data_IF_409246539244
#
_entry.id   IF_409246539244
#
_cell.length_a   1.000
_cell.length_b   1.000
_cell.length_c   1.000
_cell.angle_alpha   90.00
_cell.angle_beta   90.00
_cell.angle_gamma   90.00
#
_symmetry.space_group_name_H-M   'P 1'
#
loop_
_entity.id
_entity.type
_entity.pdbx_description
1 polymer ?
#
# COMPACT_ATOMS: atom_id res chain seq x y z
N UNK A 1 9.31 9.53 25.13
CA UNK A 1 8.69 8.18 25.14
C UNK A 1 9.15 7.28 25.95
N UNK A 2 8.68 6.19 26.97
CA UNK A 2 8.99 5.50 27.44
C UNK A 2 9.50 4.59 26.51
N UNK A 3 10.62 4.09 26.34
CA UNK A 3 11.30 2.88 25.96
C UNK A 3 10.46 2.00 26.01
N UNK A 4 9.99 1.15 25.18
CA UNK A 4 9.71 0.10 24.72
C UNK A 4 10.49 -1.52 25.23
N UNK A 5 10.31 -1.69 26.41
CA UNK A 5 11.48 -2.77 27.18
C UNK A 5 11.80 -3.80 25.95
N UNK A 6 10.53 -4.06 25.24
CA UNK A 6 10.40 -5.67 24.86
C UNK A 6 11.27 -5.20 23.29
N UNK A 7 10.87 -4.11 22.45
CA UNK A 7 11.93 -3.45 21.30
C UNK A 7 13.43 -2.73 21.62
N UNK A 8 13.73 -2.38 22.57
CA UNK A 8 15.02 -2.05 23.13
C UNK A 8 16.03 -2.96 22.85
N UNK A 9 15.87 -4.12 23.04
CA UNK A 9 16.60 -5.43 23.10
C UNK A 9 16.74 -6.63 21.90
N UNK A 10 16.22 -5.91 20.69
CA UNK A 10 16.07 -6.70 19.49
C UNK A 10 17.40 -7.23 19.18
N UNK A 11 17.93 -8.51 18.58
CA UNK A 11 18.69 -8.78 18.39
C UNK A 11 19.38 -8.00 16.77
N UNK A 12 20.38 -8.24 16.66
CA UNK A 12 21.19 -7.46 15.13
C UNK A 12 20.11 -8.27 14.47
N UNK A 13 19.80 -7.26 13.42
CA UNK A 13 18.91 -7.56 11.95
C UNK A 13 19.70 -8.69 11.38
N UNK A 14 18.71 -9.74 10.19
CA UNK A 14 19.36 -10.81 9.86
C UNK A 14 19.81 -10.50 8.78
N UNK A 15 21.08 -10.93 7.95
CA UNK A 15 21.47 -10.35 6.92
C UNK A 15 20.50 -10.23 5.45
N UNK A 16 19.61 -10.92 5.41
CA UNK A 16 18.90 -11.11 3.95
C UNK A 16 18.42 -10.00 4.03
N UNK A 17 16.68 -9.76 4.46
CA UNK A 17 16.34 -8.28 4.23
C UNK A 17 15.86 -7.34 5.47
N UNK A 18 16.79 -6.40 5.03
CA UNK A 18 17.44 -5.82 6.39
C UNK A 18 16.29 -4.31 6.46
N UNK A 19 15.37 -3.73 5.53
CA UNK A 19 14.44 -2.76 5.28
C UNK A 19 13.09 -3.22 4.42
N UNK A 20 12.04 -2.73 5.34
CA UNK A 20 11.03 -2.77 4.12
C UNK A 20 10.86 -0.92 4.16
N UNK A 21 10.85 -0.41 2.89
CA UNK A 21 9.91 0.84 2.34
C UNK A 21 8.50 1.03 2.27
N UNK A 22 8.03 1.49 2.32
CA UNK A 22 6.56 2.01 2.26
C UNK A 22 6.17 3.48 1.62
N UNK A 23 7.10 4.47 1.41
CA UNK A 23 6.91 5.50 0.93
C UNK A 23 7.14 5.12 -0.76
N UNK A 24 6.40 6.14 -1.11
CA UNK A 24 6.11 6.23 -2.62
C UNK A 24 6.16 4.80 -3.40
N UNK A 25 5.44 3.89 -2.64
CA UNK A 25 4.98 2.07 -2.99
C UNK A 25 3.76 2.15 -4.03
N UNK A 26 2.61 3.13 -3.44
CA UNK A 26 1.09 3.02 -4.33
C UNK A 26 0.83 3.80 -5.25
N UNK A 27 0.87 3.38 -5.97
CA UNK A 27 0.58 4.06 -7.59
C UNK A 27 -0.56 5.09 -7.89
N UNK A 28 -1.61 4.91 -7.15
CA UNK A 28 -2.79 5.56 -7.57
C UNK A 28 -3.56 5.74 -5.42
N UNK A 29 -4.89 6.28 -5.50
CA UNK A 29 -5.73 6.08 -4.68
C UNK A 29 -6.44 4.88 -4.44
N UNK A 30 -6.66 4.60 -3.08
CA UNK A 30 -7.62 3.38 -2.63
C UNK A 30 -8.71 4.28 -2.08
N UNK A 31 -8.58 5.20 -1.85
CA UNK A 31 -9.93 5.62 -0.51
C UNK A 31 -11.12 5.35 -1.15
N UNK A 32 -11.71 5.77 -2.73
CA UNK A 32 -13.26 5.35 -2.88
C UNK A 32 -13.25 4.43 -3.02
N UNK A 33 -12.66 3.56 -3.01
CA UNK A 33 -12.52 1.83 -2.88
C UNK A 33 -13.11 1.56 -1.62
N UNK A 34 -12.47 2.50 -0.32
CA UNK A 34 -12.62 1.89 0.83
C UNK A 34 -13.99 2.73 1.84
N UNK A 35 -14.50 3.52 0.56
CA UNK A 35 -15.54 4.88 0.85
C UNK A 35 -16.41 4.62 0.04
N UNK A 36 -17.45 3.64 -0.96
CA UNK A 36 -17.87 4.10 -1.92
C UNK A 36 -19.00 5.21 -2.32
N UNK A 37 -19.25 5.87 -0.99
CA UNK A 37 -20.35 6.69 -1.09
C UNK A 37 -19.58 8.23 -1.54
N UNK A 38 -18.03 8.01 -1.49
CA UNK A 38 -17.57 9.16 -1.81
C UNK A 38 -17.58 9.10 -3.67
N UNK A 39 -17.63 8.04 -4.35
CA UNK A 39 -17.65 7.93 -5.92
C UNK A 39 -19.27 8.46 -6.31
N UNK A 40 -20.31 8.91 -5.84
CA UNK A 40 -21.60 9.12 -6.45
C UNK A 40 -20.85 10.60 -7.54
N UNK A 41 -20.59 10.73 -8.39
CA UNK A 41 -20.78 11.94 -8.71
C UNK A 41 -19.01 12.32 -9.53
N UNK A 42 -18.51 11.43 -9.45
CA UNK A 42 -16.76 10.92 -9.85
C UNK A 42 -16.54 10.57 -10.89
N UNK A 43 -16.55 10.40 -12.03
CA UNK A 43 -15.28 9.51 -12.85
C UNK A 43 -14.18 9.25 -12.39
N UNK A 44 -14.34 8.69 -11.87
CA UNK A 44 -13.03 8.00 -11.28
C UNK A 44 -12.51 6.58 -11.94
N UNK A 45 -11.68 7.43 -12.86
CA UNK A 45 -10.64 6.40 -13.85
C UNK A 45 -9.85 5.62 -12.91
N UNK A 46 -9.88 4.11 -13.27
CA UNK A 46 -8.99 2.92 -12.93
C UNK A 46 -7.41 3.49 -13.28
N UNK A 47 -6.54 3.29 -12.89
CA UNK A 47 -5.26 2.99 -12.90
C UNK A 47 -4.84 2.32 -14.63
N UNK A 48 -5.64 0.85 -14.81
CA UNK A 48 -5.28 0.40 -15.95
C UNK A 48 -6.90 -0.17 -15.86
N UNK A 49 -7.17 -0.15 -16.65
CA UNK A 49 -8.53 0.03 -17.37
C UNK A 49 -8.55 -1.44 -18.57
N UNK A 50 -7.79 -2.02 -18.61
CA UNK A 50 -7.38 -3.40 -19.28
C UNK A 50 -7.20 -4.46 -18.26
N UNK A 51 -7.07 -4.70 -17.03
CA UNK A 51 -6.83 -5.43 -16.35
C UNK A 51 -8.54 -6.13 -16.32
N UNK A 52 -8.70 -7.43 -16.10
CA UNK A 52 -9.90 -8.46 -16.28
C UNK A 52 -10.88 -7.44 -15.41
N UNK A 53 -10.06 -7.44 -14.12
CA UNK A 53 -11.61 -7.07 -13.03
C UNK A 53 -11.67 -5.26 -13.16
N UNK A 54 -11.14 -4.92 -13.88
CA UNK A 54 -11.78 -2.85 -14.30
C UNK A 54 -13.07 -3.37 -14.65
N UNK A 55 -13.65 -4.14 -15.61
CA UNK A 55 -14.66 -4.75 -16.20
C UNK A 55 -15.65 -4.52 -15.09
N UNK A 56 -15.56 -4.83 -14.32
CA UNK A 56 -16.84 -5.14 -13.42
C UNK A 56 -16.87 -3.84 -12.51
N UNK A 57 -18.79 -3.83 -12.32
CA UNK A 57 -18.87 -2.65 -11.04
C UNK A 57 -17.83 -2.65 -10.17
N UNK A 58 -18.13 -0.86 -9.72
CA UNK A 58 -17.16 -1.19 -8.79
C UNK A 58 -17.37 -2.16 -7.17
N UNK A 59 -19.03 -2.11 -6.98
CA UNK A 59 -19.27 -2.84 -5.50
C UNK A 59 -19.19 -3.59 -5.79
N UNK A 60 -19.76 -4.67 -7.06
CA UNK A 60 -19.38 -6.18 -6.92
C UNK A 60 -18.12 -6.66 -6.69
N UNK A 61 -17.00 -6.14 -7.66
CA UNK A 61 -15.84 -5.73 -7.39
C UNK A 61 -14.76 -6.12 -6.26
N UNK A 62 -15.27 -5.08 -5.21
CA UNK A 62 -14.48 -4.21 -3.56
C UNK A 62 -14.94 -5.70 -3.45
N UNK A 63 -16.09 -6.29 -3.15
CA UNK A 63 -16.95 -7.26 -2.50
C UNK A 63 -16.26 -8.67 -2.94
N UNK A 64 -15.59 -8.39 -3.90
CA UNK A 64 -14.64 -10.02 -4.12
C UNK A 64 -13.02 -9.81 -3.48
N UNK A 65 -12.62 -8.61 -3.31
CA UNK A 65 -10.98 -8.42 -2.68
C UNK A 65 -10.92 -8.81 -1.46
N UNK A 66 -9.35 -9.06 -1.06
CA UNK A 66 -9.35 -9.64 0.35
C UNK A 66 -9.99 -8.50 1.17
N UNK A 67 -10.48 -9.22 2.34
CA UNK A 67 -10.55 -8.31 3.60
C UNK A 67 -10.89 -9.33 4.64
N UNK A 68 -9.78 -8.90 5.52
CA UNK A 68 -9.96 -9.55 6.98
C UNK A 68 -9.85 -8.51 8.03
N UNK A 69 -10.84 -8.53 9.00
CA UNK A 69 -11.35 -8.22 10.18
C UNK A 69 -10.80 -8.77 11.54
N UNK A 70 -10.29 -7.72 12.33
CA UNK A 70 -9.87 -8.36 13.44
C UNK A 70 -10.40 -7.22 14.79
N UNK A 71 -10.67 -7.61 15.74
CA UNK A 71 -11.21 -6.89 16.70
C UNK A 71 -10.59 -5.53 16.84
N UNK A 72 -9.44 -5.53 16.42
CA UNK A 72 -8.18 -3.89 16.32
C UNK A 72 -8.15 -3.25 15.26
N UNK A 73 -8.36 -4.15 13.98
CA UNK A 73 -8.51 -3.32 12.99
C UNK A 73 -8.72 -4.46 11.74
N UNK A 74 -8.74 -3.87 10.34
CA UNK A 74 -9.15 -4.40 9.26
C UNK A 74 -8.21 -4.21 8.11
N UNK A 75 -7.74 -5.24 7.14
CA UNK A 75 -7.02 -5.30 6.56
C UNK A 75 -7.74 -5.48 4.98
N UNK A 76 -7.94 -4.93 4.28
CA UNK A 76 -7.97 -5.15 2.66
C UNK A 76 -6.40 -5.13 1.76
N UNK A 77 -6.94 -5.97 0.93
CA UNK A 77 -5.95 -5.73 -0.59
C UNK A 77 -6.64 -5.46 -1.60
N UNK A 78 -5.36 -4.59 -2.18
CA UNK A 78 -6.10 -4.02 -3.65
C UNK A 78 -5.30 -3.89 -5.01
N UNK A 79 -5.44 -4.69 -5.86
CA UNK A 79 -4.23 -5.09 -7.13
C UNK A 79 -4.07 -3.53 -7.27
N UNK A 80 -2.93 -2.81 -7.44
CA UNK A 80 -2.47 -1.54 -7.97
C UNK A 80 -2.86 -1.53 -9.14
N UNK A 81 -3.27 -2.11 -10.01
CA UNK A 81 -4.10 -1.81 -11.35
C UNK A 81 -5.35 -1.14 -11.14
N UNK A 82 -5.97 -1.89 -9.99
CA UNK A 82 -7.13 -1.92 -9.90
C UNK A 82 -7.69 0.11 -8.89
N UNK A 83 -6.84 0.37 -8.59
CA UNK A 83 -6.60 1.75 -7.42
C UNK A 83 -6.87 2.77 -8.87
N UNK A 84 -7.54 4.12 -8.02
CA UNK A 84 -8.19 4.98 -9.06
C UNK A 84 -6.94 5.80 -9.13
N UNK A 85 -7.09 6.60 -9.99
CA UNK A 85 -5.78 7.52 -10.21
C UNK A 85 -6.09 8.83 -9.62
N UNK A 86 -5.07 9.19 -9.14
CA UNK A 86 -5.14 10.54 -8.17
C UNK A 86 -5.42 11.85 -8.87
N UNK A 87 -6.36 12.49 -8.22
CA UNK A 87 -7.14 13.83 -8.64
C UNK A 87 -6.00 14.75 -9.48
N UNK A 88 -4.67 14.58 -8.59
CA UNK A 88 -3.51 15.34 -9.10
C UNK A 88 -2.31 14.31 -9.00
N UNK A 89 -1.54 14.76 -10.18
CA UNK A 89 -0.93 13.56 -10.32
C UNK A 89 0.26 14.18 -9.69
N UNK A 90 0.67 13.07 -9.27
CA UNK A 90 2.34 13.16 -8.33
C UNK A 90 3.31 13.14 -9.27
N UNK A 91 3.73 14.53 -9.42
CA UNK A 91 5.42 15.31 -9.59
C UNK A 91 6.30 14.34 -8.81
N UNK A 92 7.63 14.71 -9.58
CA UNK A 92 8.55 14.32 -8.70
C UNK A 92 8.38 16.09 -7.22
N UNK A 93 9.31 15.71 -6.42
CA UNK A 93 9.80 14.08 -5.75
C UNK A 93 8.81 13.17 -5.85
N UNK A 94 7.44 13.63 -5.18
CA UNK A 94 6.49 12.59 -4.71
C UNK A 94 6.16 11.73 -5.68
N UNK A 95 6.40 11.49 -6.89
CA UNK A 95 6.17 10.21 -7.72
C UNK A 95 6.78 8.72 -7.44
N UNK A 96 4.89 8.65 -7.27
CA UNK A 96 5.43 6.82 -6.91
C UNK A 96 6.52 6.43 -7.98
N UNK A 97 7.40 5.69 -7.41
CA UNK A 97 8.37 4.49 -7.95
C UNK A 97 7.48 3.94 -8.73
N UNK A 98 7.81 3.56 -10.12
CA UNK A 98 7.72 2.38 -11.18
C UNK A 98 7.74 0.88 -10.44
N UNK A 99 6.29 0.56 -10.76
CA UNK A 99 6.44 -0.61 -10.60
C UNK A 99 7.03 -1.35 -11.16
N UNK A 100 8.03 -2.01 -11.02
CA UNK A 100 8.85 -3.18 -11.66
C UNK A 100 8.21 -4.24 -11.36
N UNK A 101 7.05 -5.15 -12.49
CA UNK A 101 6.97 -6.09 -12.93
C UNK A 101 8.33 -7.22 -12.42
N UNK A 102 8.47 -8.25 -11.10
CA UNK A 102 9.24 -9.38 -10.45
C UNK A 102 9.38 -10.18 -11.96
N UNK A 103 9.93 -9.21 -13.07
CA UNK A 103 10.33 -10.08 -14.01
C UNK A 103 12.19 -9.92 -14.53
N UNK A 104 12.79 -10.13 -13.58
CA UNK A 104 14.13 -10.84 -14.14
C UNK A 104 15.03 -11.01 -13.04
N UNK A 105 14.49 -12.15 -12.23
CA UNK A 105 15.56 -12.82 -11.13
C UNK A 105 16.41 -13.52 -12.02
N UNK A 106 17.05 -12.74 -13.38
CA UNK A 106 17.89 -13.19 -14.38
C UNK A 106 18.60 -12.57 -14.96
N UNK A 107 18.88 -10.96 -13.99
CA UNK A 107 20.41 -10.43 -14.31
C UNK A 107 21.70 -11.03 -13.79
N UNK A 108 22.10 -11.39 -14.34
CA UNK A 108 23.79 -12.34 -14.19
C UNK A 108 24.13 -10.99 -13.40
N UNK A 109 24.55 -11.72 -11.90
CA UNK A 109 25.85 -11.02 -10.45
C UNK A 109 25.01 -9.64 -10.14
N UNK A 110 23.84 -9.58 -10.09
CA UNK A 110 22.99 -8.00 -9.37
C UNK A 110 22.67 -8.42 -8.07
N UNK A 111 23.30 -7.75 -6.73
CA UNK A 111 23.41 -8.19 -5.15
C UNK A 111 22.06 -7.96 -4.96
N UNK A 112 21.26 -9.22 -4.76
CA UNK A 112 19.68 -9.32 -4.36
C UNK A 112 19.81 -8.37 -3.01
N UNK A 113 18.49 -7.23 -3.79
CA UNK A 113 18.84 -5.66 -2.35
C UNK A 113 18.03 -6.23 -1.23
N UNK A 114 18.69 -5.61 -0.22
CA UNK A 114 18.50 -6.18 1.11
C UNK A 114 17.45 -5.22 1.41
N UNK A 115 16.54 -4.71 0.46
CA UNK A 115 15.11 -3.83 0.84
C UNK A 115 14.06 -4.34 0.04
N UNK A 116 13.02 -3.92 0.51
CA UNK A 116 11.44 -4.49 -0.17
C UNK A 116 10.96 -3.55 -0.30
N UNK A 117 9.88 -3.01 -1.23
CA UNK A 117 8.70 -2.26 -0.88
C UNK A 117 7.41 -2.82 -1.16
N UNK A 118 6.88 -2.31 0.07
CA UNK A 118 5.84 -2.69 0.43
C UNK A 118 4.51 -1.58 0.53
N UNK A 119 3.42 -1.71 -0.40
CA UNK A 119 2.45 -0.69 -0.34
C UNK A 119 1.61 -0.59 0.79
N UNK A 120 1.45 -0.40 1.51
CA UNK A 120 0.66 0.22 2.41
C UNK A 120 0.03 1.75 2.88
N UNK A 121 -1.38 1.96 2.96
CA UNK A 121 -2.05 2.86 2.95
C UNK A 121 -2.55 2.92 4.54
N UNK A 122 -2.29 3.51 5.32
CA UNK A 122 -3.34 3.42 6.74
C UNK A 122 -4.75 4.21 6.33
N UNK A 123 -5.54 4.13 6.71
CA UNK A 123 -6.47 5.03 6.73
C UNK A 123 -7.36 5.15 7.86
N UNK A 124 -7.85 6.39 8.69
CA UNK A 124 -8.39 6.54 9.96
C UNK A 124 -9.16 7.44 10.02
N UNK A 125 -10.45 6.55 9.75
CA UNK A 125 -11.47 7.62 10.37
C UNK A 125 -12.18 7.72 11.05
N UNK A 126 -12.60 9.13 11.57
CA UNK A 126 -12.84 9.98 12.63
C UNK A 126 -14.07 9.01 13.75
N UNK A 127 -14.73 8.63 12.51
CA UNK A 127 -15.98 7.48 13.35
C UNK A 127 -15.84 6.70 14.39
N UNK A 128 -14.71 6.17 13.64
CA UNK A 128 -13.57 4.78 14.13
C UNK A 128 -12.83 5.10 15.16
N UNK A 129 -11.88 6.41 14.90
CA UNK A 129 -10.45 6.09 15.87
C UNK A 129 -11.09 7.77 16.13
N UNK A 130 -11.60 8.26 17.60
CA UNK A 130 -11.70 9.13 17.99
C UNK A 130 -10.64 9.37 18.69
N UNK A 131 -9.25 9.18 18.66
CA UNK A 131 -8.19 9.21 19.42
C UNK A 131 -7.66 10.80 18.32
N UNK A 132 -6.95 11.59 18.88
CA UNK A 132 -6.32 12.98 18.30
C UNK A 132 -4.59 12.60 17.10
N UNK A 133 -4.76 13.76 16.79
CA UNK A 133 -4.20 13.22 15.38
C UNK A 133 -2.77 12.62 15.95
N UNK A 134 -2.26 13.15 16.72
CA UNK A 134 -0.48 12.20 17.17
C UNK A 134 -0.58 10.96 17.90
N UNK A 135 -1.59 10.53 18.43
CA UNK A 135 -2.16 8.97 18.45
C UNK A 135 -2.53 8.02 17.23
N UNK A 136 -2.81 8.68 16.19
CA UNK A 136 -3.51 7.84 15.24
C UNK A 136 -1.80 7.64 14.23
N UNK A 137 -1.01 8.67 14.51
CA UNK A 137 0.51 8.87 13.48
C UNK A 137 1.59 7.75 14.69
N UNK A 138 1.02 7.74 15.74
CA UNK A 138 1.52 6.66 16.92
C UNK A 138 1.18 5.37 16.46
N UNK A 139 -0.39 4.89 16.37
CA UNK A 139 -1.06 3.85 15.78
C UNK A 139 -0.33 3.58 14.10
N UNK A 140 -0.08 4.50 13.11
CA UNK A 140 0.59 4.30 11.92
C UNK A 140 1.79 3.99 12.20
N UNK A 141 2.73 4.59 12.57
CA UNK A 141 4.39 4.18 13.35
C UNK A 141 4.08 2.52 13.73
N UNK A 142 3.33 2.03 14.91
CA UNK A 142 3.34 0.93 15.82
C UNK A 142 3.04 -0.15 14.91
N UNK A 143 1.91 -0.35 14.07
CA UNK A 143 1.55 -1.12 12.62
C UNK A 143 2.93 -1.35 11.70
N UNK A 144 3.41 -0.04 11.47
CA UNK A 144 4.54 -0.50 10.49
C UNK A 144 5.79 -1.20 11.05
N UNK A 145 6.04 -0.79 12.25
CA UNK A 145 7.20 -1.25 13.07
C UNK A 145 6.66 -2.78 13.18
N UNK A 146 5.45 -3.26 13.67
CA UNK A 146 5.21 -4.60 13.52
C UNK A 146 4.90 -5.15 12.24
N UNK A 147 4.87 -4.75 11.29
CA UNK A 147 5.21 -5.41 9.78
C UNK A 147 7.01 -5.31 9.69
N UNK A 148 7.14 -4.54 9.85
CA UNK A 148 9.12 -4.24 9.59
C UNK A 148 9.35 -6.03 10.24
N UNK A 149 9.36 -6.09 11.91
CA UNK A 149 9.73 -7.17 12.46
C UNK A 149 9.56 -8.76 11.97
N UNK A 150 7.99 -8.13 11.72
CA UNK A 150 7.26 -9.79 10.80
C UNK A 150 8.56 -10.21 9.37
N UNK A 151 8.53 -9.15 8.84
CA UNK A 151 9.00 -9.32 7.15
C UNK A 151 10.73 -9.46 7.36
N UNK A 152 11.06 -8.74 8.25
CA UNK A 152 12.55 -8.48 8.65
C UNK A 152 13.36 -9.40 9.54
N UNK A 153 12.41 -9.88 10.60
CA UNK A 153 13.26 -10.82 11.84
C UNK A 153 12.18 -11.66 12.06
N UNK A 154 11.25 -11.96 10.79
CA UNK A 154 10.31 -13.42 11.08
C UNK A 154 10.19 -13.03 12.44
N UNK A 155 9.25 -12.25 13.35
CA UNK A 155 8.68 -11.87 14.53
C UNK A 155 7.59 -13.17 14.53
N UNK A 156 7.14 -13.88 15.51
CA UNK A 156 6.37 -14.73 15.73
C UNK A 156 5.88 -14.71 17.14
N UNK A 157 4.91 -15.21 17.66
CA UNK A 157 4.32 -15.29 19.05
C UNK A 157 4.46 -16.82 19.55
N UNK A 158 5.26 -17.51 20.78
CA UNK A 158 5.20 -18.84 21.12
C UNK A 158 4.43 -18.56 22.60
N UNK A 159 3.75 -19.65 23.17
CA UNK A 159 3.03 -19.77 24.43
C UNK A 159 4.45 -20.60 24.88
N UNK A 160 5.22 -19.45 26.14
CA UNK A 160 5.90 -20.72 26.94
C UNK A 160 5.26 -21.25 27.83
N UNK A 161 5.66 -22.77 28.09
CA UNK A 161 4.59 -23.50 29.09
C UNK A 161 5.58 -22.64 30.24
N UNK A 162 4.53 -22.77 31.66
CA UNK A 162 4.62 -22.81 32.82
C UNK A 162 6.30 -23.52 33.45
N UNK A 163 7.30 -21.96 33.46
CA UNK A 163 8.12 -22.56 34.74
C UNK A 163 7.33 -23.03 36.05
N UNK A 164 7.63 -23.36 37.09
CA UNK A 164 7.33 -24.19 38.04
C UNK A 164 6.92 -23.41 39.23
N UNK A 165 7.41 -22.21 38.76
CA UNK A 165 6.91 -20.66 39.85
C UNK A 165 5.50 -19.59 38.69
N UNK A 166 5.70 -20.32 37.63
CA UNK A 166 4.07 -19.10 37.29
C UNK A 166 3.38 -19.89 36.75
N UNK A 167 2.08 -19.77 37.24
CA UNK A 167 0.74 -20.12 36.71
C UNK A 167 0.12 -19.82 35.80
N UNK A 168 0.78 -18.51 35.13
CA UNK A 168 -0.13 -18.06 33.65
C UNK A 168 0.68 -18.72 32.60
N UNK A 169 0.23 -19.18 31.94
CA UNK A 169 1.15 -19.18 30.19
C UNK A 169 1.10 -17.96 30.10
N UNK A 170 2.97 -17.68 29.07
CA UNK A 170 3.02 -16.19 28.91
C UNK A 170 3.23 -16.45 27.32
N UNK A 171 2.59 -15.68 26.37
CA UNK A 171 3.06 -15.35 25.19
C UNK A 171 3.94 -14.16 24.82
N UNK A 172 5.01 -14.86 24.36
CA UNK A 172 6.35 -14.68 23.80
C UNK A 172 6.98 -13.70 22.89
N UNK A 173 7.39 -13.26 21.89
CA UNK A 173 7.61 -12.71 20.75
C UNK A 173 9.26 -13.04 20.68
N UNK A 174 9.02 -14.33 19.87
CA UNK A 174 10.39 -14.73 19.27
C UNK A 174 10.98 -14.14 17.61
N UNK A 175 12.13 -14.76 17.62
CA UNK A 175 12.51 -14.34 16.17
C UNK A 175 12.79 -15.51 15.54
N UNK A 176 12.22 -16.16 13.97
CA UNK A 176 12.78 -17.32 13.62
C UNK A 176 13.11 -16.93 12.00
N UNK A 177 14.38 -17.31 11.58
CA UNK A 177 14.91 -17.30 10.23
C UNK A 177 14.37 -17.17 9.24
N UNK A 178 13.37 -18.38 9.14
CA UNK A 178 12.99 -19.20 8.04
C UNK A 178 11.72 -18.53 7.99
N UNK A 179 11.14 -17.36 8.84
CA UNK A 179 10.34 -16.68 8.35
C UNK A 179 10.79 -15.31 8.14
N UNK A 180 11.84 -14.97 7.93
CA UNK A 180 12.15 -13.78 6.93
C UNK A 180 12.04 -13.82 5.83
N UNK A 181 11.41 -12.59 4.98
CA UNK A 181 11.85 -12.62 3.32
C UNK A 181 10.51 -11.91 2.71
N UNK A 182 10.74 -11.17 2.00
CA UNK A 182 9.81 -10.05 1.55
C UNK A 182 8.82 -10.94 0.52
N UNK A 183 8.82 -12.13 -0.21
CA UNK A 183 8.12 -13.14 -0.84
C UNK A 183 7.01 -13.50 -0.19
N UNK A 184 7.32 -14.18 1.30
CA UNK A 184 6.51 -14.77 2.01
C UNK A 184 5.09 -13.72 2.35
N UNK A 185 5.61 -12.31 2.90
CA UNK A 185 5.21 -11.41 3.30
C UNK A 185 3.90 -10.26 2.77
N UNK A 186 4.53 -9.90 1.64
CA UNK A 186 4.42 -9.10 0.39
C UNK A 186 4.25 -9.13 -1.00
N UNK A 187 2.85 -9.53 -0.94
CA UNK A 187 2.74 -9.92 -2.46
C UNK A 187 2.90 -8.10 -3.06
N UNK A 188 3.92 -8.31 -4.41
CA UNK A 188 4.41 -6.91 -5.40
C UNK A 188 3.17 -7.33 -6.19
N UNK A 189 3.01 -6.04 -6.79
CA UNK A 189 1.77 -5.89 -7.47
C UNK A 189 0.35 -5.47 -6.33
N UNK A 190 0.12 -5.60 -5.55
CA UNK A 190 -0.30 -4.97 -4.40
C UNK A 190 -0.44 -4.21 -3.39
N UNK A 191 -1.90 -3.40 -3.40
CA UNK A 191 -1.94 -2.58 -1.83
C UNK A 191 -2.70 -3.07 -0.87
N UNK A 192 -2.02 -2.92 0.22
CA UNK A 192 -2.45 -3.20 1.64
C UNK A 192 -3.01 -1.80 2.03
N UNK A 193 -4.74 -2.02 2.69
CA UNK A 193 -5.00 -0.86 3.56
C UNK A 193 -5.67 -1.59 4.94
N UNK A 194 -4.68 -0.43 5.63
CA UNK A 194 -5.13 -1.17 6.85
C UNK A 194 -6.26 -0.06 7.58
N UNK A 195 -7.18 -0.41 8.46
CA UNK A 195 -8.43 0.47 9.21
C UNK A 195 -8.08 0.42 10.33
N UNK A 196 -7.23 0.99 11.33
CA UNK A 196 -7.03 0.52 12.80
C UNK A 196 -9.02 0.92 13.62
N UNK A 197 -8.76 0.39 14.83
CA UNK A 197 -9.53 0.62 15.75
C UNK A 197 -9.23 1.79 16.55
N UNK A 198 -9.93 2.22 17.89
CA UNK A 198 -9.28 2.68 18.97
C UNK A 198 -8.58 1.25 19.65
N UNK A 199 -8.53 0.53 19.95
CA UNK A 199 -8.21 -0.67 20.55
C UNK A 199 -6.97 -0.92 20.01
N UNK A 200 -6.27 -0.81 19.16
CA UNK A 200 -5.20 -0.99 18.24
C UNK A 200 -3.77 -0.68 19.64
N UNK A 201 -4.07 0.70 20.19
CA UNK A 201 -3.50 1.53 20.73
C UNK A 201 -2.63 0.66 22.20
N UNK A 202 -4.08 0.35 22.53
CA UNK A 202 -3.83 -0.17 23.91
C UNK A 202 -3.05 -1.87 24.11
N UNK A 203 -3.10 -2.65 22.71
CA UNK A 203 -2.98 -3.30 22.26
C UNK A 203 -1.79 -4.17 22.32
N UNK A 204 -1.45 -5.46 22.91
CA UNK A 204 -0.18 -5.44 23.20
C UNK A 204 0.83 -5.99 22.08
N UNK A 205 1.84 -6.19 22.18
CA UNK A 205 3.00 -6.84 20.69
C UNK A 205 2.70 -7.83 20.10
N UNK A 206 2.25 -8.55 21.00
CA UNK A 206 2.61 -10.21 20.81
C UNK A 206 1.25 -10.36 20.19
N UNK A 207 0.01 -10.20 20.66
CA UNK A 207 -1.42 -10.25 19.99
C UNK A 207 -1.33 -9.07 18.63
N UNK A 208 -1.10 -8.15 18.68
CA UNK A 208 -1.02 -7.22 17.18
C UNK A 208 0.17 -8.14 16.47
N UNK A 209 1.48 -8.80 16.71
CA UNK A 209 2.12 -9.07 15.36
C UNK A 209 1.47 -10.63 15.04
N UNK A 210 0.73 -11.23 15.84
CA UNK A 210 -0.22 -12.35 15.63
C UNK A 210 -0.94 -12.34 14.79
N UNK A 211 -1.63 -11.24 15.21
CA UNK A 211 -2.99 -10.80 14.32
C UNK A 211 -2.45 -10.69 12.94
N UNK A 212 -1.64 -9.66 12.74
CA UNK A 212 -1.46 -9.14 11.32
C UNK A 212 -0.20 -10.19 10.36
N UNK A 213 0.06 -10.99 11.14
CA UNK A 213 0.95 -12.55 10.56
C UNK A 213 -0.47 -13.22 9.88
N UNK A 214 -1.60 -13.64 10.56
CA UNK A 214 -2.23 -14.22 10.00
C UNK A 214 -3.35 -13.75 9.06
N UNK A 215 -3.36 -12.15 9.31
CA UNK A 215 -4.12 -11.77 8.30
C UNK A 215 -3.78 -11.55 7.20
N UNK A 216 -1.98 -11.17 7.27
CA UNK A 216 -1.09 -11.17 5.58
C UNK A 216 -1.38 -12.55 5.03
N UNK A 217 -1.30 -13.72 6.18
CA UNK A 217 -1.30 -15.22 5.44
C UNK A 217 -2.34 -15.32 4.57
N UNK A 218 -3.66 -15.26 4.93
CA UNK A 218 -5.03 -14.77 4.62
C UNK A 218 -5.13 -14.09 3.40
N UNK A 219 -4.89 -13.07 3.83
CA UNK A 219 -5.25 -11.77 2.69
C UNK A 219 -4.00 -12.40 1.43
N UNK A 220 -3.16 -12.54 1.61
CA UNK A 220 -2.05 -13.16 0.48
C UNK A 220 -2.48 -14.32 -0.36
N UNK A 221 -2.85 -15.37 0.47
CA UNK A 221 -3.50 -16.52 0.26
C UNK A 221 -4.94 -16.09 -0.88
N UNK A 222 -5.97 -15.41 -0.43
CA UNK A 222 -6.80 -14.71 -0.76
C UNK A 222 -6.48 -14.38 -2.28
N UNK A 223 -5.40 -13.44 -2.33
CA UNK A 223 -5.02 -12.38 -3.55
C UNK A 223 -4.56 -13.30 -4.27
N UNK A 224 -3.21 -13.89 -4.44
CA UNK A 224 -3.28 -15.02 -5.22
C UNK A 224 -4.16 -16.10 -5.67
N UNK A 225 -4.88 -16.62 -5.28
CA UNK A 225 -6.31 -17.41 -5.53
C UNK A 225 -7.04 -16.28 -6.81
N UNK A 226 -7.26 -14.73 -6.52
CA UNK A 226 -7.65 -14.18 -7.37
C UNK A 226 -6.70 -13.25 -8.93
N UNK A 227 -5.65 -13.79 -8.31
CA UNK A 227 -4.53 -13.51 -9.29
C UNK A 227 -4.58 -14.76 -10.08
N UNK A 228 -4.55 -15.49 -9.88
CA UNK A 228 -4.71 -17.18 -10.76
C UNK A 228 -5.97 -17.55 -11.26
N UNK A 229 -7.07 -16.55 -10.80
CA UNK A 229 -8.33 -16.55 -11.72
C UNK A 229 -8.17 -15.52 -12.52
N UNK A 230 -7.63 -14.49 -12.37
CA UNK A 230 -7.58 -13.16 -13.73
C UNK A 230 -6.86 -13.85 -14.93
N UNK A 231 -5.24 -14.20 -14.33
CA UNK A 231 -4.81 -14.58 -15.59
C UNK A 231 -5.04 -15.57 -16.77
N UNK A 232 -6.00 -16.55 -16.38
CA UNK A 232 -7.23 -17.12 -17.22
C UNK A 232 -8.10 -16.25 -17.87
N UNK A 233 -7.89 -15.54 -17.39
CA UNK A 233 -8.98 -14.34 -18.40
C UNK A 233 -8.02 -13.98 -19.20
N UNK A 234 -7.35 -13.25 -19.27
CA UNK A 234 -6.28 -12.91 -20.16
C UNK A 234 -6.40 -13.41 -21.60
N UNK A 235 -6.21 -12.94 -22.39
CA UNK A 235 -5.95 -13.59 -24.16
C UNK A 235 -4.52 -13.79 -23.65
N UNK A 236 -4.05 -15.40 -23.76
CA UNK A 236 -2.84 -15.64 -23.88
C UNK A 236 -2.63 -14.63 -25.29
N UNK A 237 -1.41 -13.43 -25.07
CA UNK A 237 -0.87 -13.24 -25.78
C UNK A 237 0.15 -14.39 -26.74
N UNK A 238 -0.30 -14.95 -27.56
CA UNK A 238 0.31 -15.74 -28.74
C UNK A 238 1.46 -14.78 -28.86
N UNK A 239 2.48 -15.41 -28.37
CA UNK A 239 4.25 -14.65 -29.08
C UNK A 239 4.37 -15.78 -30.46
N UNK A 240 3.60 -14.26 -31.42
CA UNK A 240 3.43 -14.64 -32.78
C UNK A 240 4.77 -13.65 -33.41
N UNK A 241 5.80 -14.53 -33.54
CA UNK A 241 6.78 -14.11 -34.79
C UNK A 241 7.13 -12.69 -34.60
N UNK A 242 7.99 -12.61 -34.38
CA UNK A 242 8.97 -11.15 -34.95
C UNK A 242 8.59 -11.31 -36.62
N UNK A 243 8.06 -10.08 -37.63
CA UNK A 243 8.47 -10.44 -38.83
C UNK A 243 9.77 -9.95 -39.09
N UNK A 244 10.74 -10.65 -39.51
CA UNK A 244 11.94 -10.25 -39.69
C UNK A 244 11.58 -9.21 -40.81
N UNK A 245 12.49 -7.89 -40.45
CA UNK A 245 12.33 -7.16 -41.46
C UNK A 245 13.59 -7.11 -42.23
N UNK A 246 13.33 -7.62 -43.53
CA UNK A 246 14.30 -7.61 -44.57
C UNK A 246 14.46 -5.94 -45.39
N UNK A 247 15.61 -5.55 -44.31
CA UNK A 247 16.10 -4.15 -45.11
C UNK A 247 16.34 -4.62 -46.51
N UNK A 248 15.59 -3.11 -47.57
CA UNK A 248 15.88 -3.09 -48.63
C UNK A 248 16.46 -1.47 -48.67
N UNK A 249 17.73 -1.24 -49.12
CA UNK A 249 18.06 0.04 -49.42
C UNK A 249 17.43 0.42 -50.26
N UNK A 250 16.93 2.03 -50.24
CA UNK A 250 16.78 2.66 -51.21
C UNK A 250 17.62 4.24 -51.02
N UNK A 251 18.75 4.00 -51.95
CA UNK A 251 19.24 5.45 -52.17
C UNK A 251 18.26 6.17 -52.83
N UNK A 252 18.21 7.68 -52.11
CA UNK A 252 17.32 8.70 -52.91
C UNK A 252 18.33 10.04 -52.50
N UNK A 253 19.02 10.41 -52.86
CA UNK A 253 19.66 12.12 -52.18
C UNK A 253 18.96 13.13 -53.61
N UNK A 254 18.69 14.65 -52.62
CA UNK A 254 18.69 15.41 -53.43
C UNK A 254 17.83 16.60 -52.58
N UNK A 255 18.45 17.50 -51.95
CA UNK A 255 19.15 18.93 -52.14
C UNK A 255 18.06 20.15 -51.58
N UNK A 256 18.34 20.42 -50.58
CA UNK A 256 18.12 22.46 -50.47
C UNK A 256 17.25 23.03 -50.85
N UNK A 257 16.56 23.56 -49.89
CA UNK A 257 16.22 25.29 -50.15
C UNK A 257 16.94 25.78 -48.94
N UNK A 258 16.86 27.17 -48.68
CA UNK A 258 17.84 27.96 -47.35
C UNK A 258 16.77 28.92 -47.32
N UNK A 259 16.24 29.10 -46.15
CA UNK A 259 16.22 30.05 -44.87
C UNK A 259 15.28 31.36 -45.29
N UNK A 260 15.06 32.38 -44.37
CA UNK A 260 14.45 32.30 -42.71
C UNK A 260 13.94 33.57 -42.48
N UNK A 261 13.52 33.52 -41.44
CA UNK A 261 12.93 34.44 -40.28
C UNK A 261 12.55 34.31 -38.93
N UNK A 262 12.91 34.40 -37.49
CA UNK A 262 12.86 35.46 -37.11
C UNK A 262 11.51 36.18 -36.36
N UNK A 263 11.43 35.44 -35.26
CA UNK A 263 10.51 36.73 -34.53
C UNK A 263 11.25 36.41 -32.81
N UNK A 264 10.90 37.60 -32.37
CA UNK A 264 11.69 38.04 -30.71
C UNK A 264 10.88 37.95 -29.63
N UNK A 265 10.87 38.07 -28.40
CA UNK A 265 10.32 38.54 -27.32
C UNK A 265 9.03 37.89 -26.72
N UNK A 266 8.88 37.55 -25.63
CA UNK A 266 9.21 38.29 -24.32
C UNK A 266 8.97 37.47 -23.25
N UNK A 267 9.85 37.08 -22.03
CA UNK A 267 9.40 37.17 -20.98
C UNK A 267 8.37 38.01 -19.87
N UNK A 268 7.71 37.10 -19.05
CA UNK A 268 6.82 37.36 -18.36
C UNK A 268 7.28 36.91 -17.28
N UNK A 269 7.43 37.55 -16.19
CA UNK A 269 7.99 37.04 -14.68
C UNK A 269 6.53 36.63 -13.70
N UNK A 270 6.01 35.91 -13.56
CA UNK A 270 4.42 35.86 -12.34
C UNK A 270 5.42 35.26 -11.30
N UNK A 271 6.19 35.98 -10.27
CA UNK A 271 6.10 35.88 -8.96
C UNK A 271 4.47 35.27 -8.27
N UNK A 272 4.66 33.85 -7.96
CA UNK A 272 3.00 33.75 -6.79
C UNK A 272 3.69 32.68 -6.00
N UNK A 273 4.24 33.20 -4.90
CA UNK A 273 4.47 32.17 -3.55
C UNK A 273 2.95 31.29 -3.86
N UNK A 274 3.05 29.85 -3.41
CA UNK A 274 2.25 29.31 -3.25
C UNK A 274 1.96 28.73 -1.63
N UNK A 275 1.60 28.96 -0.72
CA UNK A 275 1.10 28.52 0.68
C UNK A 275 0.80 27.07 0.33
N UNK A 276 1.43 26.36 1.72
CA UNK A 276 1.25 25.05 1.63
C UNK A 276 -0.04 24.56 2.34
N UNK A 277 -0.90 24.67 2.25
CA UNK A 277 -2.55 24.11 2.65
C UNK A 277 -2.33 22.55 3.03
N UNK A 278 -1.89 22.41 4.30
CA UNK A 278 -2.73 21.57 4.98
C UNK A 278 -3.86 21.60 4.81
N UNK A 279 -4.91 20.48 3.99
CA UNK A 279 -6.12 20.03 4.22
C UNK A 279 -6.30 19.82 5.76
N UNK A 280 -6.70 20.65 6.44
CA UNK A 280 -7.49 20.09 7.85
C UNK A 280 -8.88 20.75 7.32
N UNK A 281 -9.77 19.52 7.24
CA UNK A 281 -10.83 19.09 7.55
C UNK A 281 -11.72 19.71 8.58
N UNK A 282 -11.74 21.29 8.38
CA UNK A 282 -12.89 22.20 9.38
C UNK A 282 -14.41 21.33 9.26
N UNK A 283 -14.86 20.83 9.96
CA UNK A 283 -16.38 20.75 9.50
C UNK A 283 -16.89 21.92 10.40
N UNK A 284 -18.04 22.68 9.59
CA UNK A 284 -18.52 23.51 10.08
C UNK A 284 -20.21 22.53 10.93
N UNK A 285 -20.34 23.41 12.15
CA UNK A 285 -21.40 22.49 13.00
C UNK A 285 -22.73 23.25 12.87
N UNK A 286 -23.43 22.17 11.79
CA UNK A 286 -25.09 22.02 11.57
C UNK A 286 -25.86 21.71 12.81
N UNK A 287 -26.15 23.03 13.67
CA UNK A 287 -27.06 23.11 14.73
C UNK A 287 -28.47 22.88 14.47
N UNK A 288 -29.06 21.81 15.81
CA UNK A 288 -29.97 21.93 15.52
C UNK A 288 -30.44 20.20 16.07
N UNK A 289 -30.77 19.74 17.44
CA UNK A 289 -32.08 19.00 18.04
C UNK A 289 -32.06 19.77 19.32
N UNK A 290 -32.59 20.51 20.08
CA UNK A 290 -33.40 20.34 21.13
C UNK A 290 -34.66 20.21 21.39
N UNK A 291 -34.94 19.59 22.85
CA UNK A 291 -36.01 19.10 23.58
C UNK A 291 -36.68 18.01 23.25
N UNK A 292 -36.74 16.94 23.50
CA UNK A 292 -37.98 16.39 24.61
C UNK A 292 -37.24 15.83 25.84
N UNK A 293 -37.68 16.27 26.86
CA UNK A 293 -37.11 15.64 28.12
C UNK A 293 -38.80 15.44 28.69
N UNK A 294 -38.47 13.89 29.66
CA UNK A 294 -39.26 13.09 30.27
C UNK A 294 -40.21 13.91 30.87
N UNK A 295 -41.64 13.83 31.02
CA UNK A 295 -42.47 13.37 31.98
C UNK A 295 -42.78 12.14 32.26
N UNK A 296 -42.98 11.32 33.33
CA UNK A 296 -43.12 10.18 33.77
C UNK A 296 -41.79 9.32 34.13
#
# INVERSE_FOLDING_TARGET
MPICRELSRLPKAPTRLKSLNFKRTTPGSAAPLITPHFLKGHDHEILDPTHPAARMPIGPRVKLLPLIRTPTFTLRAFPKPLLLKPEVAYEYPFKPKTFQSLGSEKDHGAKVSRKADMSLITVSFNKIIQLSVFMRIKIKRRVKTALILIATRGAKVRTEAKTAREKVEKEVMCFDENDIGADKWILQGWTYVIVPTNAIFLYPWTKLIKDLRDALNSVNRQAQALDGKWEKLLPKVTQGSIPERTSTLSTGASEILVSPALHQQSSTDVSSSVTILHLVLVASPLAKWSKVQKLL
#
